data_IF_025004433157
#
_entry.id   IF_025004433157
#
_cell.length_a   1.000
_cell.length_b   1.000
_cell.length_c   1.000
_cell.angle_alpha   90.00
_cell.angle_beta   90.00
_cell.angle_gamma   90.00
#
_symmetry.space_group_name_H-M   'P 1'
#
loop_
_entity.id
_entity.type
_entity.pdbx_description
1 polymer ?
#
# COMPACT_ATOMS: atom_id res chain seq x y z
N UNK A 1 -20.78 8.95 -14.67
CA UNK A 1 -19.37 9.55 -14.31
C UNK A 1 -18.81 7.93 -14.27
N UNK A 2 -18.01 8.14 -14.80
CA UNK A 2 -16.90 6.83 -14.86
C UNK A 2 -16.47 6.64 -13.34
N UNK A 3 -16.32 5.74 -12.75
CA UNK A 3 -15.16 5.15 -11.46
C UNK A 3 -14.18 4.82 -11.81
N UNK A 4 -13.30 5.29 -11.73
CA UNK A 4 -11.82 5.40 -11.96
C UNK A 4 -11.00 4.70 -11.18
N UNK A 5 -10.73 3.19 -10.90
CA UNK A 5 -10.07 2.36 -10.05
C UNK A 5 -8.97 2.55 -10.48
N UNK A 6 -7.99 3.05 -9.27
CA UNK A 6 -6.87 3.48 -9.42
C UNK A 6 -6.07 1.56 -9.89
N UNK A 7 -4.85 1.45 -9.94
CA UNK A 7 -4.29 0.18 -10.07
C UNK A 7 -3.02 0.35 -9.37
N UNK A 8 -2.24 -0.89 -9.29
CA UNK A 8 -0.76 -0.77 -8.60
C UNK A 8 -0.23 0.51 -9.46
N UNK A 9 0.08 0.35 -10.93
CA UNK A 9 0.77 1.22 -11.75
C UNK A 9 0.56 2.77 -11.35
N UNK A 10 -0.72 3.00 -11.06
CA UNK A 10 -1.09 4.42 -10.68
C UNK A 10 -0.33 4.81 -9.20
N UNK A 11 -0.25 3.79 -8.47
CA UNK A 11 0.62 3.89 -7.11
C UNK A 11 2.44 4.62 -7.31
N UNK A 12 2.28 3.21 -7.51
CA UNK A 12 4.19 2.70 -7.67
C UNK A 12 4.79 3.08 -9.37
N UNK A 13 4.13 3.37 -10.09
CA UNK A 13 4.06 3.74 -11.62
C UNK A 13 4.78 1.71 -12.26
N UNK A 14 5.35 2.37 -13.46
CA UNK A 14 5.95 0.44 -13.69
C UNK A 14 7.31 0.25 -13.61
N UNK A 15 7.91 0.80 -12.30
CA UNK A 15 9.60 0.42 -11.61
C UNK A 15 8.98 -1.12 -11.23
N UNK A 16 9.40 -2.38 -12.55
CA UNK A 16 9.47 -3.42 -11.73
C UNK A 16 9.87 -3.75 -10.60
N UNK A 17 10.86 -3.39 -9.99
CA UNK A 17 11.57 -3.65 -8.26
C UNK A 17 9.85 -3.29 -7.72
N UNK A 18 9.36 -2.14 -7.88
CA UNK A 18 8.08 -1.39 -6.70
C UNK A 18 6.93 -2.30 -7.10
N UNK A 19 7.08 -2.39 -8.30
CA UNK A 19 5.73 -3.73 -8.51
C UNK A 19 5.97 -4.85 -8.08
N UNK A 20 7.38 -5.60 -7.90
CA UNK A 20 7.57 -6.80 -7.38
C UNK A 20 7.38 -6.66 -5.79
N UNK A 21 7.50 -5.31 -5.15
CA UNK A 21 7.55 -5.59 -4.07
C UNK A 21 6.19 -5.69 -3.40
N UNK A 22 5.45 -4.39 -4.03
CA UNK A 22 3.73 -4.52 -3.91
C UNK A 22 2.86 -5.20 -4.10
N UNK A 23 3.46 -6.19 -4.68
CA UNK A 23 2.88 -7.70 -4.85
C UNK A 23 2.98 -8.55 -3.49
N UNK A 24 4.14 -8.31 -2.53
CA UNK A 24 4.83 -9.04 -1.06
C UNK A 24 3.71 -7.84 -0.11
N UNK A 25 3.20 -6.59 -0.37
CA UNK A 25 2.28 -6.18 0.40
C UNK A 25 1.43 -6.22 1.19
N UNK A 26 1.44 -5.82 2.66
CA UNK A 26 -0.60 -6.59 3.36
C UNK A 26 -1.49 -6.22 2.49
N UNK A 27 -1.81 -7.26 2.06
CA UNK A 27 -3.31 -6.71 1.41
C UNK A 27 -4.22 -5.55 1.74
N UNK A 28 -3.93 -5.10 2.81
CA UNK A 28 -4.53 -3.95 3.75
C UNK A 28 -4.02 -2.54 3.03
N UNK A 29 -2.87 -2.65 3.30
CA UNK A 29 -1.91 -1.48 2.82
C UNK A 29 -1.79 -1.29 1.65
N UNK A 30 -1.92 -2.42 0.72
CA UNK A 30 -2.28 -2.20 -0.86
C UNK A 30 -3.74 -1.21 -0.89
N UNK A 31 -4.88 -1.99 -0.34
CA UNK A 31 -5.88 -1.44 -0.57
C UNK A 31 -6.21 -0.14 -0.08
N UNK A 32 -5.56 0.46 0.83
CA UNK A 32 -5.42 1.92 1.39
C UNK A 32 -4.70 3.14 0.55
N UNK A 33 -3.67 2.19 0.10
CA UNK A 33 -2.87 3.27 -1.34
C UNK A 33 -3.98 3.47 -2.08
N UNK A 34 -4.63 2.11 -3.05
CA UNK A 34 -5.52 2.11 -4.31
C UNK A 34 -6.61 3.38 -3.90
N UNK A 35 -7.13 3.31 -2.73
CA UNK A 35 -8.01 4.20 -2.14
C UNK A 35 -7.56 5.87 -1.91
N UNK A 36 -6.12 6.16 -1.78
CA UNK A 36 -5.61 7.33 -1.55
C UNK A 36 -5.15 7.94 -2.98
N UNK A 37 -4.73 9.28 -2.73
CA UNK A 37 -4.39 9.89 -3.67
C UNK A 37 -2.89 9.73 -3.88
N UNK A 38 -2.23 8.85 -2.95
CA UNK A 38 -0.70 9.02 -2.30
C UNK A 38 0.49 8.25 -3.86
N UNK A 39 1.14 8.82 -4.39
CA UNK A 39 1.69 8.10 -5.33
C UNK A 39 3.53 8.03 -5.04
N UNK A 40 4.18 6.77 -5.03
CA UNK A 40 5.23 6.36 -4.51
C UNK A 40 6.18 6.50 -5.65
N UNK A 41 7.91 6.82 -5.47
CA UNK A 41 8.90 6.74 -6.76
C UNK A 41 9.78 6.02 -6.07
N UNK A 42 9.97 5.62 -5.04
CA UNK A 42 11.12 4.56 -4.06
C UNK A 42 10.47 3.27 -3.75
N UNK A 43 11.44 2.46 -3.89
CA UNK A 43 11.28 1.40 -2.63
C UNK A 43 11.40 1.21 -1.11
N UNK A 44 12.09 2.25 -0.68
CA UNK A 44 11.92 2.83 0.77
C UNK A 44 10.78 3.40 1.17
N UNK A 45 10.37 4.66 0.43
CA UNK A 45 8.89 4.84 0.88
C UNK A 45 7.68 3.80 0.74
N UNK A 46 7.95 3.18 -0.42
CA UNK A 46 7.01 2.01 -0.45
C UNK A 46 6.91 1.19 0.87
N UNK A 47 8.24 0.75 1.17
CA UNK A 47 8.16 -0.35 2.51
C UNK A 47 7.79 0.38 3.60
N UNK A 48 7.96 1.57 4.12
CA UNK A 48 7.38 2.51 4.85
C UNK A 48 6.32 2.22 5.25
N UNK A 49 5.85 2.71 3.99
CA UNK A 49 3.64 3.10 3.94
C UNK A 49 3.42 1.18 3.60
N UNK A 50 4.22 0.46 3.41
CA UNK A 50 3.62 -1.33 3.84
C UNK A 50 3.41 -1.44 5.27
N UNK A 51 4.29 -1.45 5.82
CA UNK A 51 4.53 -1.28 7.44
C UNK A 51 3.83 -0.29 8.25
N UNK A 52 3.62 0.86 8.11
CA UNK A 52 2.81 2.25 8.41
C UNK A 52 0.91 1.65 8.14
N UNK A 53 0.53 1.04 7.19
CA UNK A 53 -0.61 0.85 6.95
C UNK A 53 -1.14 -0.67 7.11
N UNK A 54 -0.08 -1.27 7.05
CA UNK A 54 -0.14 -2.55 7.93
C UNK A 54 -0.22 -3.37 8.83
N UNK A 55 0.19 -2.08 9.60
CA UNK A 55 0.00 -2.20 11.27
C UNK A 55 -1.43 -1.35 11.42
N UNK A 56 -2.34 -2.24 11.57
CA UNK A 56 -3.46 -1.83 12.02
C UNK A 56 -4.70 -2.94 12.71
N UNK A 57 -3.96 -3.30 13.78
CA UNK A 57 -4.26 -4.16 14.07
C UNK A 57 -4.24 -4.20 16.02
N UNK A 58 -4.87 -2.81 16.16
CA UNK A 58 -4.72 -2.64 17.62
C UNK A 58 -5.90 -3.68 17.92
N UNK A 59 -5.92 -4.68 18.31
CA UNK A 59 -6.27 -5.21 19.50
C UNK A 59 -5.60 -4.95 20.48
N UNK A 60 -6.11 -4.41 21.50
CA UNK A 60 -6.36 -3.97 22.66
C UNK A 60 -5.45 -5.06 23.68
N UNK A 61 -4.54 -4.48 24.49
CA UNK A 61 -3.38 -5.49 25.38
C UNK A 61 -4.28 -6.13 26.69
N UNK A 62 -5.63 -5.83 26.24
CA UNK A 62 -6.67 -6.28 27.55
C UNK A 62 -7.42 -7.66 27.04
N UNK A 63 -6.78 -8.52 26.28
CA UNK A 63 -7.45 -10.02 26.49
C UNK A 63 -6.42 -10.91 25.92
N UNK A 64 -5.65 -10.86 27.31
CA UNK A 64 -4.70 -11.93 27.30
C UNK A 64 -4.98 -12.67 29.14
#
# INVERSE_FOLDING_TARGET
MEQYYRLPQDVVGHDPVLLSYWDKMPPRARLRLLESDISVSTLGELQKLGEELGRDTTVPPEMR
#
